data_IF_281984934687
#
_entry.id   IF_281984934687
#
_cell.length_a   1.000
_cell.length_b   1.000
_cell.length_c   1.000
_cell.angle_alpha   90.00
_cell.angle_beta   90.00
_cell.angle_gamma   90.00
#
_symmetry.space_group_name_H-M   'P 1'
#
loop_
_entity.id
_entity.type
_entity.pdbx_description
1 polymer ?
#
# COMPACT_ATOMS: atom_id res chain seq x y z
N UNK A 1 -3.98 -9.74 -9.89
CA UNK A 1 -2.65 -10.10 -8.99
C UNK A 1 -1.27 -9.90 -10.38
N UNK A 2 -2.13 -9.79 -11.57
CA UNK A 2 -0.59 -9.13 -12.49
C UNK A 2 -0.11 -7.69 -12.54
N UNK A 3 -1.37 -6.93 -12.13
CA UNK A 3 -1.05 -5.38 -11.70
C UNK A 3 -0.60 -4.94 -10.78
N UNK A 4 -0.79 -5.82 -9.27
CA UNK A 4 -0.29 -6.22 -7.98
C UNK A 4 0.94 -6.29 -8.28
N UNK A 5 1.81 -7.37 -8.88
CA UNK A 5 2.54 -8.00 -9.04
C UNK A 5 3.53 -7.03 -9.85
N UNK A 6 3.07 -5.73 -10.85
CA UNK A 6 3.68 -5.25 -11.43
C UNK A 6 3.53 -3.65 -10.55
N UNK A 7 2.58 -3.29 -9.65
CA UNK A 7 3.24 -2.62 -8.55
C UNK A 7 3.71 -2.66 -7.28
N UNK A 8 4.02 -3.87 -7.05
CA UNK A 8 5.12 -4.51 -5.78
C UNK A 8 6.62 -4.16 -6.73
N UNK A 9 6.67 -5.07 -7.36
CA UNK A 9 7.58 -4.82 -8.62
C UNK A 9 8.17 -3.19 -8.63
N UNK A 10 8.01 -2.35 -9.03
CA UNK A 10 7.72 -0.76 -9.26
C UNK A 10 8.07 0.15 -8.22
N UNK A 11 7.52 -0.36 -6.68
CA UNK A 11 7.52 -0.37 -5.45
C UNK A 11 8.90 -0.77 -4.84
N UNK A 12 9.39 -1.95 -5.04
CA UNK A 12 11.12 -2.26 -4.66
C UNK A 12 11.94 -1.62 -5.62
N UNK A 13 11.62 -1.11 -6.90
CA UNK A 13 12.89 -0.51 -7.94
C UNK A 13 12.83 0.96 -6.94
N UNK A 14 12.29 1.74 -6.76
CA UNK A 14 12.29 2.68 -6.09
C UNK A 14 12.35 3.00 -4.34
N UNK A 15 11.93 1.98 -3.76
CA UNK A 15 11.76 2.46 -2.36
C UNK A 15 11.58 0.81 -1.69
N UNK A 16 12.84 0.00 -1.86
CA UNK A 16 13.17 -1.22 -1.66
C UNK A 16 12.85 -1.31 0.31
N UNK A 17 13.02 -0.20 0.96
CA UNK A 17 12.66 -0.38 1.97
C UNK A 17 10.99 -0.63 2.72
N UNK A 18 10.35 0.27 1.98
CA UNK A 18 9.09 0.71 2.47
C UNK A 18 8.05 -1.49 2.43
N UNK A 19 7.78 -1.09 3.80
CA UNK A 19 6.53 -2.23 4.45
C UNK A 19 5.47 -1.97 3.49
N UNK A 20 4.77 -3.15 2.46
CA UNK A 20 3.81 -3.54 1.71
C UNK A 20 2.76 -4.01 2.28
N UNK A 21 1.61 -3.51 2.41
CA UNK A 21 -0.15 -3.79 3.30
C UNK A 21 -0.93 -4.30 2.12
N UNK A 22 -1.04 -5.77 2.15
CA UNK A 22 -2.27 -5.65 1.30
C UNK A 22 -3.69 -6.52 2.11
N UNK A 23 -4.92 -5.74 1.96
CA UNK A 23 -6.10 -6.34 2.03
C UNK A 23 -5.92 -7.17 0.93
N UNK A 24 -7.13 -8.09 1.06
CA UNK A 24 -7.20 -9.19 -0.29
C UNK A 24 -8.65 -10.12 -0.38
N UNK A 25 -9.70 -9.20 -0.34
CA UNK A 25 -11.18 -10.13 -0.40
C UNK A 25 -11.39 -10.74 -2.08
N UNK A 26 -10.60 -10.95 -2.62
CA UNK A 26 -10.46 -11.99 -3.68
C UNK A 26 -11.70 -12.98 -3.36
N UNK A 27 -12.20 -13.76 -4.43
CA UNK A 27 -12.73 -14.88 -4.23
C UNK A 27 -11.55 -15.94 -4.20
N UNK A 28 -10.85 -15.81 -4.98
CA UNK A 28 -9.95 -16.88 -5.46
C UNK A 28 -8.70 -16.10 -4.89
N UNK A 29 -7.79 -15.91 -3.32
CA UNK A 29 -6.95 -15.58 -3.03
C UNK A 29 -5.45 -16.32 -3.67
N UNK A 30 -4.63 -15.55 -4.35
CA UNK A 30 -3.62 -16.16 -4.41
C UNK A 30 -2.29 -15.88 -3.46
N UNK A 31 -1.46 -16.60 -3.27
CA UNK A 31 -0.89 -16.01 -1.93
C UNK A 31 0.52 -15.26 -2.99
N UNK A 32 0.82 -13.69 -1.96
CA UNK A 32 1.52 -13.08 -2.43
C UNK A 32 2.74 -13.21 -1.85
N UNK A 33 4.37 -13.15 -1.39
CA UNK A 33 4.72 -13.07 -0.80
C UNK A 33 6.14 -12.45 -1.10
N UNK A 34 7.32 -11.96 -0.47
CA UNK A 34 7.74 -11.03 0.12
C UNK A 34 8.74 -10.26 0.93
N UNK A 35 9.91 -9.19 0.61
CA UNK A 35 10.33 -8.75 1.61
C UNK A 35 9.65 -7.39 2.37
N UNK A 36 9.65 -7.48 3.47
CA UNK A 36 8.73 -6.57 4.41
C UNK A 36 7.66 -6.31 3.54
N UNK A 37 6.26 -7.57 2.93
CA UNK A 37 5.28 -7.98 2.25
C UNK A 37 4.51 -8.40 3.44
N UNK A 38 3.20 -8.13 3.76
CA UNK A 38 2.11 -8.78 4.33
C UNK A 38 0.48 -8.36 3.66
N UNK A 39 0.05 -9.91 3.37
CA UNK A 39 -1.15 -10.11 3.11
C UNK A 39 -2.14 -10.54 3.59
N UNK A 40 -3.17 -9.75 3.52
CA UNK A 40 -4.21 -10.49 5.31
C UNK A 40 -5.54 -10.69 3.92
N UNK A 41 -5.84 -11.55 3.64
CA UNK A 41 -6.74 -12.37 3.13
C UNK A 41 -8.03 -12.40 4.18
N UNK A 42 -9.45 -11.82 3.29
CA UNK A 42 -10.63 -11.95 4.03
C UNK A 42 -11.29 -12.70 3.13
N UNK A 43 -13.00 -12.66 4.75
CA UNK A 43 -13.68 -13.34 3.68
C UNK A 43 -14.11 -12.71 1.98
N UNK A 44 -14.20 -13.02 0.86
CA UNK A 44 -14.60 -12.65 -0.39
C UNK A 44 -15.79 -11.26 -0.29
N UNK A 45 -15.48 -10.38 -0.87
CA UNK A 45 -16.36 -9.67 -1.53
C UNK A 45 -16.83 -8.90 -0.45
N UNK A 46 -16.31 -8.12 0.82
CA UNK A 46 -16.67 -7.73 1.95
C UNK A 46 -16.09 -5.87 1.38
N UNK A 47 -16.10 -5.78 0.52
CA UNK A 47 -15.44 -4.72 -0.28
C UNK A 47 -14.53 -3.74 0.31
N UNK A 48 -14.58 -2.82 -0.49
CA UNK A 48 -13.53 -1.30 0.02
C UNK A 48 -13.20 -1.29 1.33
N UNK A 49 -14.37 -0.43 1.67
CA UNK A 49 -14.17 0.07 3.51
C UNK A 49 -13.92 -1.26 4.82
N UNK A 50 -14.16 -2.80 4.27
CA UNK A 50 -14.28 -3.60 5.24
C UNK A 50 -12.05 -3.98 5.12
N UNK A 51 -12.13 -3.97 3.47
CA UNK A 51 -10.09 -3.64 3.25
C UNK A 51 -9.60 -2.66 3.63
N UNK A 52 -9.92 -1.65 3.56
CA UNK A 52 -9.65 -0.62 4.29
C UNK A 52 -8.75 -0.36 5.28
N UNK A 53 -10.27 -0.79 6.38
CA UNK A 53 -10.10 -0.59 8.04
C UNK A 53 -9.11 -1.87 8.02
N UNK A 54 -8.97 -3.04 7.94
CA UNK A 54 -8.36 -3.94 8.07
C UNK A 54 -6.39 -3.78 7.81
N UNK A 55 -6.55 -2.85 6.70
CA UNK A 55 -4.96 -2.86 6.27
C UNK A 55 -4.88 -1.30 7.47
N UNK A 56 -5.30 -0.42 7.64
CA UNK A 56 -5.45 0.54 8.66
C UNK A 56 -4.75 0.32 9.67
N UNK A 57 -5.61 -0.75 10.03
CA UNK A 57 -5.02 -1.33 11.66
C UNK A 57 -3.91 -2.12 11.76
N UNK A 58 -3.48 -2.49 10.72
CA UNK A 58 -2.13 -2.81 10.70
C UNK A 58 -0.53 -1.91 10.46
N UNK A 59 -1.35 -0.53 10.52
CA UNK A 59 0.34 0.74 10.02
C UNK A 59 0.56 0.32 11.56
N UNK A 60 1.55 0.62 11.65
CA UNK A 60 2.30 1.57 13.35
C UNK A 60 3.29 2.51 12.84
N UNK A 61 3.77 3.57 11.55
CA UNK A 61 4.34 4.00 11.22
C UNK A 61 3.46 5.62 11.61
N UNK A 62 4.06 6.68 11.55
CA UNK A 62 3.33 7.95 11.75
C UNK A 62 2.69 8.39 10.12
N UNK A 63 3.37 8.10 9.38
CA UNK A 63 2.39 7.89 8.18
C UNK A 63 2.92 6.68 6.85
N UNK A 64 1.36 6.46 6.40
CA UNK A 64 0.88 5.64 5.35
C UNK A 64 0.75 6.18 3.65
N UNK A 65 1.12 5.53 2.83
CA UNK A 65 0.41 6.11 1.27
C UNK A 65 -0.81 4.90 0.52
N UNK A 66 -1.91 5.14 0.44
CA UNK A 66 -3.07 4.59 -0.17
C UNK A 66 -2.84 4.36 -1.46
N UNK A 67 -2.36 3.14 -2.14
CA UNK A 67 -2.62 3.53 -3.73
C UNK A 67 -3.89 2.06 -3.92
N UNK A 68 -4.26 2.28 -5.32
CA UNK A 68 -4.35 1.36 -5.64
C UNK A 68 -3.31 0.13 -6.31
N UNK A 69 -3.79 -1.16 -6.79
CA UNK A 69 -3.37 -2.33 -6.73
C UNK A 69 -2.79 -2.25 -8.58
N UNK A 70 -3.19 -1.00 -9.31
CA UNK A 70 -2.56 -0.88 -10.84
C UNK A 70 -2.22 0.34 -10.97
N UNK A 71 -1.29 0.49 -9.87
CA UNK A 71 -0.34 1.81 -9.61
C UNK A 71 0.62 1.52 -9.91
N UNK A 72 1.83 1.96 -11.00
CA UNK A 72 3.00 2.01 -11.04
C UNK A 72 4.22 3.53 -10.65
N UNK A 73 4.73 2.78 -9.32
CA UNK A 73 5.80 3.88 -9.12
C UNK A 73 7.36 3.65 -10.35
N UNK A 74 7.79 5.38 -10.76
CA UNK A 74 8.66 5.35 -11.62
C UNK A 74 9.36 6.46 -10.90
N UNK A 75 10.71 6.50 -11.64
CA UNK A 75 11.65 7.89 -11.65
C UNK A 75 11.15 9.04 -11.39
N UNK A 76 10.24 9.57 -11.32
CA UNK A 76 8.99 11.07 -11.46
C UNK A 76 8.28 10.65 -9.86
N UNK A 77 8.13 9.53 -9.02
CA UNK A 77 7.54 9.51 -8.14
C UNK A 77 8.24 9.87 -6.70
N UNK A 78 8.11 10.72 -6.20
CA UNK A 78 8.63 11.64 -4.93
C UNK A 78 7.72 11.57 -3.66
N UNK A 79 6.81 10.25 -3.15
CA UNK A 79 6.45 10.32 -1.95
C UNK A 79 7.28 10.79 -0.58
N UNK A 80 7.93 10.63 -0.61
CA UNK A 80 8.97 12.07 0.27
C UNK A 80 8.87 13.42 0.59
N UNK A 81 8.29 13.76 -0.98
CA UNK A 81 7.69 15.13 -0.86
C UNK A 81 6.61 15.11 -0.20
N UNK A 82 5.67 14.56 -0.05
CA UNK A 82 4.42 14.39 0.52
C UNK A 82 4.65 14.46 2.24
N UNK A 83 5.62 13.80 2.80
CA UNK A 83 5.80 13.92 4.11
C UNK A 83 6.72 14.84 4.03
N UNK A 84 7.22 15.78 3.42
CA UNK A 84 8.12 17.05 3.74
C UNK A 84 7.13 17.70 3.77
N UNK A 85 5.89 17.92 2.89
CA UNK A 85 4.85 18.91 3.53
C UNK A 85 3.83 18.90 4.40
N UNK A 86 3.92 17.72 4.56
CA UNK A 86 3.16 17.64 5.84
C UNK A 86 3.61 17.83 7.11
N UNK A 87 4.63 18.15 7.18
CA UNK A 87 5.80 18.00 8.35
C UNK A 87 5.96 19.44 8.37
N UNK A 88 5.94 19.96 7.32
CA UNK A 88 6.00 21.79 7.16
C UNK A 88 4.62 22.39 7.36
N UNK A 89 3.47 21.88 7.46
CA UNK A 89 2.26 22.56 7.54
C UNK A 89 1.23 21.47 8.40
N UNK A 90 1.52 21.57 9.66
CA UNK A 90 0.91 20.66 10.57
C UNK A 90 -0.23 20.59 10.40
N UNK A 91 -1.58 21.69 10.03
CA UNK A 91 -2.88 21.80 9.93
C UNK A 91 -3.18 21.20 8.72
N UNK A 92 -2.11 20.79 7.93
CA UNK A 92 -2.63 20.23 6.59
C UNK A 92 -2.86 18.56 6.74
N UNK A 93 -4.17 18.24 6.45
CA UNK A 93 -4.79 16.96 6.62
C UNK A 93 -5.16 16.67 4.93
N UNK A 94 -4.70 15.59 4.91
CA UNK A 94 -4.63 14.72 2.96
C UNK A 94 -4.77 12.87 3.45
#
# INVERSE_FOLDING_TARGET
>A
YDELNILIKSIRQFYPEIKIIIADDSLEPQNVTGYKLEQYIMPPAQGWFAGRNLAVSQITTKYFLWVDDDYIFSNSTRIEKFVEIMEKVPELDV
#
